data_IF_901119069766
#
_entry.id   IF_901119069766
#
_cell.length_a   1.000
_cell.length_b   1.000
_cell.length_c   1.000
_cell.angle_alpha   90.00
_cell.angle_beta   90.00
_cell.angle_gamma   90.00
#
_symmetry.space_group_name_H-M   'P 1'
#
loop_
_entity.id
_entity.type
_entity.pdbx_description
1 polymer ?
#
# COMPACT_ATOMS: atom_id res chain seq x y z
N UNK A 1 -25.48 -27.08 -8.83
CA UNK A 1 -24.94 -26.65 -7.64
C UNK A 1 -25.49 -27.44 -6.05
N UNK A 2 -25.57 -28.27 -5.07
CA UNK A 2 -25.90 -28.43 -4.08
C UNK A 2 -26.00 -28.34 -2.54
N UNK A 3 -25.29 -27.30 -2.86
CA UNK A 3 -24.68 -26.88 -1.20
C UNK A 3 -23.93 -25.22 -1.45
N UNK A 4 -24.16 -24.35 -0.59
CA UNK A 4 -23.59 -23.54 -0.19
C UNK A 4 -22.68 -23.04 0.94
N UNK A 5 -21.49 -22.83 0.96
CA UNK A 5 -21.00 -22.57 2.33
C UNK A 5 -20.96 -20.69 2.47
N UNK A 6 -21.31 -20.44 3.77
CA UNK A 6 -21.47 -19.28 3.97
C UNK A 6 -20.28 -19.30 5.31
N UNK A 7 -19.50 -18.02 4.96
CA UNK A 7 -18.85 -17.26 6.30
C UNK A 7 -18.64 -16.14 6.33
N UNK A 8 -19.86 -15.91 7.85
CA UNK A 8 -20.28 -14.47 8.06
C UNK A 8 -18.85 -13.98 9.23
N UNK A 9 -18.22 -12.75 8.84
CA UNK A 9 -17.70 -12.25 9.30
C UNK A 9 -17.80 -10.90 10.14
N UNK A 10 -17.83 -10.59 11.59
CA UNK A 10 -18.33 -9.51 12.37
C UNK A 10 -16.96 -8.71 12.46
N UNK A 11 -16.63 -7.50 11.30
CA UNK A 11 -15.70 -6.42 11.37
C UNK A 11 -15.64 -5.50 12.88
N UNK A 12 -16.81 -5.58 13.73
CA UNK A 12 -16.90 -4.95 14.74
C UNK A 12 -16.37 -5.77 15.83
N UNK A 13 -16.94 -6.35 16.46
CA UNK A 13 -16.31 -7.37 17.69
C UNK A 13 -15.11 -8.81 17.12
N UNK A 14 -15.28 -8.61 16.35
CA UNK A 14 -14.07 -10.09 15.59
C UNK A 14 -14.82 -11.26 15.57
N UNK A 15 -16.13 -11.75 16.06
CA UNK A 15 -16.55 -12.79 15.83
C UNK A 15 -17.10 -13.12 14.57
N UNK A 16 -17.16 -14.76 14.08
CA UNK A 16 -16.59 -14.96 13.10
C UNK A 16 -17.82 -16.50 13.19
N UNK A 17 -18.69 -16.85 11.96
CA UNK A 17 -19.64 -18.40 11.88
C UNK A 17 -19.97 -18.39 10.30
N UNK A 18 -19.13 -20.06 10.56
CA UNK A 18 -19.23 -20.90 9.16
C UNK A 18 -20.52 -21.49 9.53
N UNK A 19 -21.53 -21.67 8.11
CA UNK A 19 -22.40 -22.12 7.33
C UNK A 19 -22.14 -23.35 6.37
N UNK A 20 -23.22 -24.90 6.53
CA UNK A 20 -22.66 -24.98 4.77
C UNK A 20 -24.28 -25.31 4.75
N UNK A 21 -25.26 -25.00 4.19
CA UNK A 21 -26.04 -25.00 3.61
C UNK A 21 -26.58 -25.80 2.16
N UNK A 22 -27.61 -26.68 2.54
CA UNK A 22 -28.01 -27.94 1.27
C UNK A 22 -29.25 -27.07 0.61
N UNK A 23 -29.25 -27.13 -0.56
CA UNK A 23 -29.98 -26.56 -1.54
C UNK A 23 -31.65 -27.83 -0.93
N UNK A 24 -32.37 -26.71 -0.92
CA UNK A 24 -33.93 -27.19 -0.86
C UNK A 24 -34.18 -28.66 0.55
N UNK A 25 -33.45 -28.46 1.58
CA UNK A 25 -33.59 -29.54 2.18
C UNK A 25 -34.99 -29.29 2.89
N UNK A 26 -35.67 -28.81 3.01
CA UNK A 26 -37.22 -28.76 3.41
C UNK A 26 -37.18 -28.63 4.86
N UNK A 27 -35.44 -27.71 5.61
CA UNK A 27 -35.42 -28.09 7.02
C UNK A 27 -34.63 -26.67 7.14
N UNK A 28 -34.49 -25.92 7.98
CA UNK A 28 -33.46 -24.91 8.61
C UNK A 28 -32.10 -25.48 9.38
N UNK A 29 -30.99 -25.63 9.13
CA UNK A 29 -29.49 -25.81 9.21
C UNK A 29 -29.25 -24.88 10.34
N UNK A 30 -29.19 -25.25 11.63
CA UNK A 30 -28.74 -24.11 12.89
C UNK A 30 -27.40 -23.93 13.17
N UNK A 31 -27.48 -22.84 13.98
CA UNK A 31 -25.43 -22.76 13.40
C UNK A 31 -25.57 -21.81 14.80
N UNK A 32 -24.34 -20.99 15.26
CA UNK A 32 -23.66 -20.74 16.52
C UNK A 32 -25.28 -19.71 17.10
N UNK A 33 -25.36 -18.82 16.21
CA UNK A 33 -25.96 -17.84 16.25
C UNK A 33 -27.25 -17.63 15.63
N UNK A 34 -28.24 -18.59 15.42
CA UNK A 34 -29.33 -19.19 15.12
C UNK A 34 -29.55 -20.33 14.03
N UNK A 35 -30.32 -20.05 12.56
CA UNK A 35 -30.42 -20.59 11.66
C UNK A 35 -31.03 -20.39 10.35
N UNK A 36 -30.62 -20.79 9.50
CA UNK A 36 -30.34 -20.52 7.70
C UNK A 36 -31.15 -21.89 6.77
N UNK A 37 -31.50 -21.38 5.93
CA UNK A 37 -32.04 -22.19 4.67
C UNK A 37 -31.48 -21.80 3.04
N UNK A 38 -31.19 -22.53 2.39
CA UNK A 38 -30.99 -22.12 0.68
C UNK A 38 -31.93 -22.73 0.53
N UNK A 39 -32.76 -21.83 -0.66
CA UNK A 39 -34.26 -22.60 -1.57
C UNK A 39 -33.20 -22.06 -2.91
N UNK A 40 -33.54 -23.06 -4.11
CA UNK A 40 -32.91 -23.05 -5.04
C UNK A 40 -33.93 -23.41 -6.32
N UNK A 41 -34.44 -22.46 -7.03
CA UNK A 41 -35.49 -22.84 -7.96
C UNK A 41 -34.97 -22.67 -9.89
N UNK A 42 -35.62 -23.33 -10.54
CA UNK A 42 -35.24 -23.42 -11.61
C UNK A 42 -35.68 -21.46 -12.73
N UNK A 43 -34.38 -21.19 -13.22
CA UNK A 43 -35.41 -20.06 -13.76
C UNK A 43 -35.28 -20.40 -15.41
N UNK A 44 -36.02 -19.58 -15.94
CA UNK A 44 -35.69 -19.58 -17.21
C UNK A 44 -34.59 -18.52 -17.97
N UNK A 45 -33.94 -17.65 -17.67
CA UNK A 45 -33.33 -16.83 -18.18
C UNK A 45 -32.06 -16.93 -17.49
N UNK A 46 -32.04 -17.29 -16.18
CA UNK A 46 -30.25 -18.03 -15.81
C UNK A 46 -29.96 -19.46 -15.22
N UNK A 47 -31.12 -19.96 -15.67
CA UNK A 47 -30.59 -21.77 -15.67
C UNK A 47 -31.65 -21.74 -13.88
N UNK A 48 -30.94 -21.14 -13.06
CA UNK A 48 -31.52 -21.28 -11.49
C UNK A 48 -31.18 -19.89 -10.29
N UNK A 49 -32.43 -19.94 -9.45
CA UNK A 49 -31.77 -18.68 -8.68
C UNK A 49 -31.58 -19.14 -7.27
N UNK A 50 -31.13 -18.53 -6.15
CA UNK A 50 -30.98 -19.05 -5.32
C UNK A 50 -31.15 -18.20 -4.52
N UNK A 51 -31.93 -18.74 -3.36
CA UNK A 51 -32.45 -17.41 -2.11
C UNK A 51 -31.52 -18.15 -0.74
N UNK A 52 -30.55 -17.15 0.01
CA UNK A 52 -30.34 -17.34 1.33
C UNK A 52 -30.99 -16.95 2.78
N UNK A 53 -31.85 -17.25 3.56
CA UNK A 53 -32.46 -16.79 4.26
C UNK A 53 -31.72 -17.15 5.63
N UNK A 54 -31.85 -16.29 6.66
CA UNK A 54 -31.17 -16.13 7.64
C UNK A 54 -32.19 -15.72 8.72
N UNK A 55 -32.21 -16.52 10.04
CA UNK A 55 -32.74 -15.97 11.19
C UNK A 55 -32.08 -15.38 11.99
N UNK A 56 -32.24 -13.97 12.62
CA UNK A 56 -31.40 -12.80 12.84
C UNK A 56 -31.44 -12.92 14.29
N UNK A 57 -32.66 -13.30 14.84
CA UNK A 57 -32.95 -13.04 16.15
C UNK A 57 -32.17 -13.66 17.57
N UNK A 58 -31.02 -13.94 16.90
CA UNK A 58 -29.82 -14.79 17.79
C UNK A 58 -28.56 -14.18 16.96
N UNK A 59 -28.92 -13.33 16.32
CA UNK A 59 -27.79 -12.75 15.74
C UNK A 59 -26.87 -11.20 16.29
N UNK A 60 -25.76 -11.49 16.77
CA UNK A 60 -25.29 -10.34 17.71
C UNK A 60 -25.34 -9.08 16.85
N UNK A 61 -25.41 -7.62 18.05
CA UNK A 61 -24.94 -6.54 17.05
C UNK A 61 -23.57 -6.51 16.70
N UNK A 62 -23.46 -6.39 15.60
CA UNK A 62 -22.23 -6.27 15.01
C UNK A 62 -22.60 -5.85 13.60
N UNK A 63 -21.37 -5.29 12.64
CA UNK A 63 -20.67 -5.06 11.13
C UNK A 63 -20.58 -6.14 10.38
N UNK A 64 -21.30 -6.86 10.03
CA UNK A 64 -21.27 -8.01 9.68
C UNK A 64 -20.90 -7.86 7.98
N UNK A 65 -19.98 -8.99 7.69
CA UNK A 65 -19.33 -8.97 5.61
C UNK A 65 -19.81 -11.01 5.69
N UNK A 66 -20.68 -11.17 4.13
CA UNK A 66 -20.75 -12.66 4.42
C UNK A 66 -20.47 -12.65 3.07
N UNK A 67 -19.12 -13.86 2.83
CA UNK A 67 -18.96 -14.55 1.97
C UNK A 67 -19.57 -15.76 1.43
N UNK A 68 -19.47 -15.95 0.25
CA UNK A 68 -20.32 -16.89 -0.21
C UNK A 68 -19.51 -18.14 -1.13
N UNK A 69 -19.13 -19.11 -0.76
CA UNK A 69 -18.38 -20.34 -1.50
C UNK A 69 -19.32 -21.29 -1.81
N UNK A 70 -19.43 -21.99 -3.28
CA UNK A 70 -20.15 -22.95 -4.06
C UNK A 70 -20.01 -24.60 -3.89
N UNK A 71 -20.49 -25.08 -3.96
CA UNK A 71 -20.11 -27.04 -4.50
C UNK A 71 -21.04 -27.19 -5.65
N UNK A 72 -20.20 -27.16 -7.01
CA UNK A 72 -20.70 -27.20 -8.23
C UNK A 72 -19.57 -28.60 -8.32
N UNK A 73 -20.27 -30.09 -8.58
CA UNK A 73 -19.77 -31.27 -9.19
C UNK A 73 -18.95 -32.06 -8.23
N UNK A 74 -19.18 -31.37 -6.98
CA UNK A 74 -17.62 -32.14 -5.93
C UNK A 74 -16.89 -31.45 -5.49
N UNK A 75 -16.35 -30.05 -6.02
CA UNK A 75 -15.49 -29.36 -6.20
C UNK A 75 -15.82 -27.67 -5.30
N UNK A 76 -15.29 -27.37 -4.40
CA UNK A 76 -15.68 -26.24 -3.82
C UNK A 76 -14.80 -24.64 -4.95
N UNK A 77 -15.32 -23.63 -4.91
CA UNK A 77 -15.20 -22.49 -5.29
C UNK A 77 -15.82 -21.39 -4.94
N UNK A 78 -15.23 -20.00 -4.75
CA UNK A 78 -16.07 -18.99 -4.39
C UNK A 78 -16.58 -18.23 -5.30
N UNK A 79 -17.89 -17.86 -5.13
CA UNK A 79 -18.53 -17.33 -6.01
C UNK A 79 -18.10 -16.14 -6.43
N UNK A 80 -17.98 -15.70 -7.97
CA UNK A 80 -17.82 -14.79 -8.10
C UNK A 80 -18.35 -14.37 -9.56
N UNK A 81 -17.84 -13.39 -10.43
CA UNK A 81 -18.19 -12.96 -11.36
C UNK A 81 -17.01 -13.16 -12.62
N UNK A 82 -17.30 -12.88 -13.67
CA UNK A 82 -16.39 -13.24 -15.11
C UNK A 82 -15.26 -12.65 -14.78
N UNK A 83 -14.86 -11.48 -13.96
CA UNK A 83 -14.08 -10.97 -13.52
C UNK A 83 -13.02 -10.85 -12.74
N UNK A 84 -13.50 -12.22 -11.67
CA UNK A 84 -13.09 -12.42 -10.61
C UNK A 84 -13.50 -11.79 -9.94
N UNK A 85 -14.52 -10.83 -9.54
CA UNK A 85 -15.17 -9.84 -8.40
C UNK A 85 -15.79 -10.92 -7.64
N UNK A 86 -15.82 -10.81 -6.40
CA UNK A 86 -15.99 -11.44 -5.14
C UNK A 86 -17.11 -11.22 -5.23
N UNK A 87 -18.75 -12.04 -5.12
CA UNK A 87 -19.90 -11.76 -4.40
C UNK A 87 -19.93 -11.84 -2.92
N UNK A 88 -20.12 -10.69 -2.65
CA UNK A 88 -20.36 -10.80 -0.28
C UNK A 88 -22.06 -9.64 -0.54
N UNK A 89 -22.27 -10.17 0.82
CA UNK A 89 -23.20 -9.25 1.06
C UNK A 89 -22.73 -8.03 2.71
N UNK A 90 -23.13 -7.41 2.84
CA UNK A 90 -22.70 -6.37 4.39
C UNK A 90 -24.02 -6.53 4.97
N UNK A 91 -24.01 -6.58 6.54
CA UNK A 91 -25.27 -6.52 7.57
C UNK A 91 -24.57 -5.52 8.50
N UNK A 92 -25.31 -4.76 8.75
CA UNK A 92 -25.76 -4.13 10.12
C UNK A 92 -26.59 -4.19 11.08
N UNK A 93 -26.46 -4.31 12.23
CA UNK A 93 -27.29 -5.40 12.98
C UNK A 93 -27.01 -4.79 14.46
N UNK A 94 -28.29 -4.80 15.24
CA UNK A 94 -28.57 -4.70 16.76
C UNK A 94 -28.33 -6.35 17.03
N UNK A 95 -28.67 -5.80 18.63
CA UNK A 95 -28.73 -7.65 19.18
C UNK A 95 -29.96 -7.98 18.99
N UNK A 96 -31.35 -7.41 18.61
CA UNK A 96 -32.47 -8.32 18.22
C UNK A 96 -32.55 -8.68 16.62
N UNK A 97 -31.28 -8.33 15.98
CA UNK A 97 -31.23 -8.59 14.65
C UNK A 97 -31.96 -7.92 13.46
N UNK A 98 -32.21 -6.55 14.18
CA UNK A 98 -32.56 -5.48 13.06
C UNK A 98 -31.97 -4.78 12.84
N UNK A 99 -32.03 -4.24 11.48
CA UNK A 99 -31.17 -3.44 10.36
C UNK A 99 -30.60 -2.10 11.34
N UNK A 100 -29.01 -2.10 11.97
CA UNK A 100 -29.06 -0.83 12.31
C UNK A 100 -28.05 0.53 11.55
N UNK A 101 -28.78 1.34 11.72
CA UNK A 101 -28.25 2.48 10.35
C UNK A 101 -26.37 2.81 10.43
N UNK A 102 -25.78 3.21 9.75
CA UNK A 102 -24.55 3.59 9.46
C UNK A 102 -23.98 4.19 10.69
N UNK A 103 -24.49 5.52 10.51
CA UNK A 103 -24.61 6.59 11.29
C UNK A 103 -24.23 6.11 12.89
N UNK A 104 -25.54 5.65 13.17
CA UNK A 104 -25.60 4.89 14.67
C UNK A 104 -24.12 3.87 15.10
N UNK A 105 -23.78 3.18 14.14
CA UNK A 105 -22.65 2.10 14.07
C UNK A 105 -21.01 3.20 14.46
N UNK A 106 -21.25 4.23 13.81
CA UNK A 106 -20.39 5.29 14.11
C UNK A 106 -20.47 6.13 15.74
N UNK A 107 -21.05 6.23 15.98
CA UNK A 107 -21.49 6.51 17.53
C UNK A 107 -20.80 5.89 18.65
N UNK A 108 -21.07 4.20 18.09
CA UNK A 108 -20.50 3.16 18.81
C UNK A 108 -18.79 3.14 18.59
N UNK A 109 -17.84 3.52 17.20
CA UNK A 109 -17.17 3.10 17.36
C UNK A 109 -16.15 4.67 17.99
N UNK A 110 -16.44 5.72 18.44
CA UNK A 110 -15.93 6.37 19.52
C UNK A 110 -15.87 6.37 20.60
N UNK A 111 -16.28 5.22 21.24
CA UNK A 111 -16.26 5.04 22.59
C UNK A 111 -15.25 3.69 22.82
N UNK A 112 -15.13 3.27 21.68
CA UNK A 112 -13.38 2.11 21.56
C UNK A 112 -12.00 2.72 22.49
N UNK A 113 -11.39 2.01 23.35
CA UNK A 113 -10.65 2.39 23.31
C UNK A 113 -9.59 2.08 22.18
N UNK A 114 -8.39 2.89 22.66
CA UNK A 114 -7.49 2.48 21.37
C UNK A 114 -6.67 1.37 21.41
N UNK A 115 -7.00 0.47 21.78
CA UNK A 115 -7.10 -1.05 21.18
C UNK A 115 -7.65 -1.96 20.45
N UNK A 116 -8.78 -1.48 20.92
CA UNK A 116 -10.03 -1.97 20.49
C UNK A 116 -10.16 -1.18 18.89
N UNK A 117 -10.14 -0.21 18.74
CA UNK A 117 -9.83 0.78 17.89
C UNK A 117 -9.07 0.62 16.56
N UNK A 118 -7.41 0.12 17.07
CA UNK A 118 -6.54 -0.52 16.31
C UNK A 118 -7.42 -2.37 15.31
N UNK A 119 -7.31 -3.03 16.74
CA UNK A 119 -8.54 -4.35 16.15
C UNK A 119 -9.31 -4.33 15.29
N UNK A 120 -10.32 -2.83 15.72
CA UNK A 120 -11.70 -3.02 14.58
C UNK A 120 -11.15 -2.52 13.38
N UNK A 121 -10.24 -1.42 13.08
CA UNK A 121 -9.57 -0.77 12.18
C UNK A 121 -8.48 -2.27 11.17
N UNK A 122 -7.91 -2.70 12.22
CA UNK A 122 -7.62 -4.22 10.99
C UNK A 122 -8.55 -5.19 10.57
N UNK A 123 -9.26 -5.42 11.47
CA UNK A 123 -10.54 -6.34 10.67
C UNK A 123 -12.15 -5.57 9.14
N UNK A 124 -11.47 -4.37 9.81
CA UNK A 124 -12.59 -3.48 8.44
C UNK A 124 -11.43 -3.57 6.96
N UNK A 125 -9.94 -3.41 7.52
CA UNK A 125 -9.31 -3.22 6.25
C UNK A 125 -8.84 -4.30 5.69
N UNK A 126 -9.14 -5.46 6.03
CA UNK A 126 -9.01 -6.71 5.75
C UNK A 126 -10.23 -7.43 4.72
N UNK A 127 -11.18 -6.63 5.39
CA UNK A 127 -12.67 -6.87 4.72
C UNK A 127 -12.48 -5.78 3.50
N UNK A 128 -11.66 -4.96 3.62
CA UNK A 128 -11.49 -4.17 2.29
C UNK A 128 -10.78 -4.64 1.27
N UNK A 129 -9.44 -5.78 1.45
CA UNK A 129 -8.87 -6.17 0.72
C UNK A 129 -9.65 -7.10 -0.72
N UNK A 130 -10.59 -7.61 -0.46
CA UNK A 130 -11.24 -8.39 -1.36
C UNK A 130 -11.74 -7.25 -2.79
N UNK A 131 -12.26 -7.37 -4.11
CA UNK A 131 -12.59 -6.93 -4.59
C UNK A 131 -14.31 -7.23 -5.30
N UNK A 132 -14.75 -6.59 -4.39
CA UNK A 132 -16.22 -6.86 -4.46
C UNK A 132 -16.95 -6.66 -6.17
N UNK A 133 -17.77 -7.97 -6.15
CA UNK A 133 -18.53 -7.42 -7.71
C UNK A 133 -19.33 -6.34 -7.01
N UNK A 134 -20.24 -5.32 -8.41
CA UNK A 134 -20.52 -4.21 -8.51
C UNK A 134 -21.88 -4.60 -7.40
N UNK A 135 -22.43 -5.34 -7.81
CA UNK A 135 -23.28 -5.94 -7.32
C UNK A 135 -23.61 -5.93 -5.34
N UNK A 136 -22.53 -6.20 -5.03
CA UNK A 136 -22.67 -6.47 -3.69
C UNK A 136 -22.19 -5.04 -2.78
N UNK A 137 -21.48 -4.35 -3.89
CA UNK A 137 -21.19 -2.70 -3.58
C UNK A 137 -21.94 -2.24 -2.36
N UNK A 138 -23.21 -1.83 -2.64
CA UNK A 138 -24.55 -1.52 -2.13
C UNK A 138 -24.20 -1.27 -1.00
N UNK A 139 -24.43 -3.23 -0.92
CA UNK A 139 -24.42 -3.73 0.79
C UNK A 139 -22.75 -3.21 1.46
N UNK A 140 -21.74 -3.34 1.12
CA UNK A 140 -20.59 -3.32 1.77
C UNK A 140 -19.98 -2.30 2.00
N UNK A 141 -20.47 -0.82 1.15
CA UNK A 141 -19.66 0.15 0.79
C UNK A 141 -19.03 0.87 2.09
N UNK A 142 -20.33 0.41 3.26
CA UNK A 142 -19.67 1.43 4.42
C UNK A 142 -18.18 1.17 5.52
N UNK A 143 -18.19 0.30 4.88
CA UNK A 143 -16.58 -0.68 5.32
C UNK A 143 -15.54 0.83 4.74
N UNK A 144 -15.98 1.31 3.84
CA UNK A 144 -14.88 2.80 3.45
C UNK A 144 -15.31 3.60 4.34
N UNK A 145 -16.26 3.94 4.97
CA UNK A 145 -16.62 4.83 5.89
C UNK A 145 -16.03 4.52 6.99
N UNK A 146 -16.43 3.56 7.62
CA UNK A 146 -15.84 3.16 9.05
C UNK A 146 -14.34 3.09 8.92
N UNK A 147 -13.97 2.38 8.03
CA UNK A 147 -12.35 2.69 7.92
C UNK A 147 -11.87 4.40 7.96
N UNK A 148 -12.46 4.73 7.11
CA UNK A 148 -12.00 6.36 7.40
C UNK A 148 -12.07 7.23 8.56
N UNK A 149 -13.31 6.82 9.20
CA UNK A 149 -13.85 7.24 10.60
C UNK A 149 -12.68 6.82 11.95
N UNK A 150 -11.96 5.25 11.64
CA UNK A 150 -11.15 4.37 12.44
C UNK A 150 -9.90 5.32 12.43
N UNK A 151 -9.33 5.50 10.87
CA UNK A 151 -8.19 5.83 10.70
C UNK A 151 -8.18 7.09 11.20
N UNK A 152 -8.91 8.43 11.02
CA UNK A 152 -8.99 9.26 11.50
C UNK A 152 -8.86 9.98 13.00
N UNK A 153 -8.94 8.77 14.06
CA UNK A 153 -8.60 9.08 15.33
C UNK A 153 -7.14 9.00 15.57
N UNK A 154 -6.26 8.91 14.69
CA UNK A 154 -4.48 8.75 14.16
C UNK A 154 -4.07 9.20 13.81
N UNK A 155 -4.73 10.70 13.40
CA UNK A 155 -4.59 11.83 12.84
C UNK A 155 -3.45 13.13 13.87
N UNK A 156 -2.27 12.91 13.75
CA UNK A 156 -1.86 13.70 15.16
C UNK A 156 -1.19 12.42 16.39
N UNK A 157 -1.65 11.35 16.24
CA UNK A 157 -1.47 10.66 16.96
C UNK A 157 -0.68 9.23 16.44
N UNK A 158 -0.07 8.96 15.47
CA UNK A 158 0.63 8.04 14.56
C UNK A 158 1.43 7.45 15.41
N UNK A 159 2.55 8.23 16.27
CA UNK A 159 3.19 7.64 17.08
C UNK A 159 2.90 6.22 18.08
N UNK A 160 1.61 6.54 18.73
CA UNK A 160 0.57 5.62 19.62
C UNK A 160 0.09 4.33 18.80
N UNK A 161 0.03 4.18 17.72
CA UNK A 161 0.05 3.10 16.73
C UNK A 161 1.05 3.02 15.29
N UNK A 162 1.91 3.34 15.44
CA UNK A 162 2.88 2.98 14.41
C UNK A 162 2.73 1.38 13.29
N UNK A 163 2.92 0.70 14.66
CA UNK A 163 2.96 -0.83 14.06
C UNK A 163 1.77 -1.33 13.12
N UNK A 164 0.55 -0.70 13.59
CA UNK A 164 -0.46 -1.39 12.80
C UNK A 164 -0.73 -0.62 11.72
N UNK A 165 -0.57 0.68 11.96
CA UNK A 165 -0.69 2.27 10.46
C UNK A 165 0.52 1.94 9.32
N UNK A 166 1.88 1.58 9.97
CA UNK A 166 2.36 0.92 9.03
C UNK A 166 2.06 -0.02 8.39
N UNK A 167 1.61 -1.55 9.04
CA UNK A 167 1.19 -2.86 8.33
C UNK A 167 -0.08 -2.05 7.45
N UNK A 168 -0.75 -1.39 7.62
CA UNK A 168 -2.16 -0.61 6.92
C UNK A 168 -1.97 -0.21 5.61
N UNK A 169 -0.39 0.83 5.84
CA UNK A 169 0.18 1.77 4.68
C UNK A 169 0.55 0.52 3.79
N UNK A 170 1.19 -0.43 3.88
CA UNK A 170 2.18 -1.26 3.20
C UNK A 170 1.23 -2.70 2.50
N UNK A 171 0.02 -2.79 2.91
CA UNK A 171 -0.63 -3.91 2.65
C UNK A 171 -1.59 -3.83 1.08
N UNK A 172 -1.29 -4.77 0.44
CA UNK A 172 -1.77 -4.86 -0.61
C UNK A 172 -2.86 -6.06 -0.57
N UNK A 173 -3.27 -6.42 -1.75
CA UNK A 173 -4.45 -6.93 -2.16
C UNK A 173 -4.27 -8.55 -2.38
N UNK A 174 -4.71 -9.20 -2.12
CA UNK A 174 -4.45 -11.28 -1.73
C UNK A 174 -3.65 -11.76 -3.70
N UNK A 175 -2.90 -12.26 -2.86
CA UNK A 175 -2.07 -13.48 -4.46
C UNK A 175 -3.17 -13.82 -5.46
N UNK A 176 -4.17 -14.06 -4.81
CA UNK A 176 -5.00 -14.87 -5.39
C UNK A 176 -6.39 -14.03 -6.19
N UNK A 177 -6.59 -12.75 -6.23
CA UNK A 177 -7.00 -11.33 -6.88
C UNK A 177 -6.59 -11.69 -8.16
N UNK A 178 -7.57 -10.71 -9.05
CA UNK A 178 -7.35 -10.35 -10.35
C UNK A 178 -5.62 -9.64 -10.16
N UNK A 179 -4.95 -9.27 -11.03
CA UNK A 179 -3.41 -8.87 -10.86
C UNK A 179 -3.76 -7.04 -10.81
N UNK A 180 -4.84 -7.21 -11.40
CA UNK A 180 -5.22 -5.18 -11.75
C UNK A 180 -6.30 -5.00 -10.69
N UNK A 181 -6.42 -6.01 -9.45
CA UNK A 181 -7.05 -5.35 -8.63
C UNK A 181 -6.21 -4.28 -7.85
N UNK A 182 -6.64 -3.06 -7.69
CA UNK A 182 -5.90 -2.11 -6.16
C UNK A 182 -7.25 -1.99 -5.40
N UNK A 183 -6.35 -1.48 -4.29
CA UNK A 183 -7.14 -0.66 -3.19
C UNK A 183 -7.56 0.48 -4.09
N UNK A 184 -8.60 1.18 -3.17
CA UNK A 184 -9.51 1.98 -3.50
C UNK A 184 -9.03 3.57 -2.42
N UNK A 185 -7.93 3.16 -1.42
CA UNK A 185 -8.10 3.42 -0.31
C UNK A 185 -7.07 2.57 0.16
N UNK A 186 -5.81 3.67 0.72
CA UNK A 186 -4.17 3.36 1.26
C UNK A 186 -4.10 4.38 2.52
N UNK A 187 -3.90 3.82 3.89
CA UNK A 187 -3.48 4.10 5.03
C UNK A 187 -2.26 5.52 4.71
N UNK A 188 -1.46 5.42 4.10
CA UNK A 188 -0.37 5.59 3.37
C UNK A 188 -0.51 6.96 2.37
N UNK A 189 -1.84 6.78 1.82
CA UNK A 189 -1.95 7.88 0.84
C UNK A 189 -3.02 9.23 1.82
N UNK A 190 -3.51 8.42 2.82
CA UNK A 190 -4.35 9.49 3.38
C UNK A 190 -4.08 10.15 4.67
N UNK A 191 -3.07 9.56 5.37
CA UNK A 191 -2.00 9.51 6.44
C UNK A 191 -0.88 9.59 6.05
N UNK A 192 0.08 10.79 5.35
CA UNK A 192 1.40 10.32 4.64
C UNK A 192 2.58 10.71 5.85
N UNK A 193 1.95 11.40 7.31
CA UNK A 193 2.40 11.03 8.40
C UNK A 193 2.79 10.15 8.72
N UNK A 194 2.49 9.14 8.40
CA UNK A 194 2.71 7.50 8.68
C UNK A 194 4.80 6.99 8.36
N UNK A 195 4.62 8.11 7.01
CA UNK A 195 6.17 8.21 6.62
C UNK A 195 6.73 9.40 6.76
N UNK A 196 6.34 10.11 7.91
CA UNK A 196 6.98 11.56 8.66
C UNK A 196 7.26 11.21 10.13
N UNK A 197 7.53 10.02 10.64
CA UNK A 197 8.08 9.52 11.90
C UNK A 197 9.39 9.96 11.99
N UNK A 198 10.39 10.14 13.25
CA UNK A 198 11.18 9.71 13.32
C UNK A 198 11.93 8.41 12.84
N UNK A 199 12.96 8.32 12.42
CA UNK A 199 13.61 7.29 11.54
C UNK A 199 13.51 5.88 12.97
N UNK A 200 13.96 6.21 13.94
CA UNK A 200 13.91 5.26 15.41
C UNK A 200 12.69 4.66 15.87
N UNK A 201 11.69 5.31 15.78
CA UNK A 201 10.10 4.78 15.89
C UNK A 201 9.88 3.52 14.77
N UNK A 202 10.21 3.48 14.01
CA UNK A 202 10.07 2.67 12.67
C UNK A 202 10.65 0.94 13.42
N UNK A 203 11.82 1.24 13.72
CA UNK A 203 12.05 -0.40 14.90
C UNK A 203 11.06 -0.82 15.56
N UNK A 204 9.09 -0.59 15.83
CA UNK A 204 8.41 -0.88 16.50
C UNK A 204 7.74 -1.57 14.99
N UNK A 205 8.12 -0.81 13.41
CA UNK A 205 6.92 -1.66 12.08
C UNK A 205 7.58 -3.56 12.52
N UNK A 206 6.56 -3.40 11.64
CA UNK A 206 6.15 -5.22 12.04
C UNK A 206 7.27 -5.86 11.38
N UNK A 207 7.41 -7.46 11.81
CA UNK A 207 8.37 -7.73 10.54
C UNK A 207 7.81 -8.68 9.30
N UNK A 208 6.60 -8.16 8.79
CA UNK A 208 6.11 -8.61 7.51
C UNK A 208 7.32 -8.03 6.42
N UNK A 209 7.30 -9.11 5.81
CA UNK A 209 8.40 -8.54 4.17
C UNK A 209 8.13 -8.09 3.16
N UNK A 210 6.85 -6.72 3.40
CA UNK A 210 6.84 -6.24 2.45
C UNK A 210 8.38 -4.61 2.46
N UNK A 211 8.15 -4.17 1.06
CA UNK A 211 9.18 -3.66 0.36
C UNK A 211 9.35 -2.68 2.00
N UNK A 212 8.52 -2.00 1.68
CA UNK A 212 8.38 -0.77 2.25
C UNK A 212 8.47 -0.70 4.23
N UNK A 213 7.96 -1.66 4.88
CA UNK A 213 8.14 -2.22 6.07
C UNK A 213 10.01 -2.60 6.32
N UNK A 214 10.71 -3.01 5.08
CA UNK A 214 11.84 -3.45 5.36
C UNK A 214 12.42 -2.34 5.27
N UNK A 215 12.43 -1.30 4.15
CA UNK A 215 13.08 0.23 4.48
C UNK A 215 13.01 1.22 5.59
N UNK A 216 11.90 0.82 6.00
CA UNK A 216 11.10 2.10 7.08
C UNK A 216 12.57 1.18 8.30
N UNK A 217 12.31 0.19 8.67
CA UNK A 217 13.41 -0.43 9.55
C UNK A 217 14.90 -0.53 9.06
N UNK A 218 15.37 -0.16 8.01
CA UNK A 218 16.19 -0.36 7.69
C UNK A 218 16.79 1.17 7.97
N UNK A 219 15.82 1.96 7.69
CA UNK A 219 16.12 3.40 8.13
C UNK A 219 15.95 3.63 9.65
N UNK A 220 15.56 3.18 10.43
CA UNK A 220 15.85 2.90 12.05
C UNK A 220 16.91 2.28 12.41
N UNK A 221 17.64 1.20 12.01
CA UNK A 221 19.14 0.49 11.67
C UNK A 221 20.05 1.86 11.67
N UNK A 222 20.16 2.71 10.46
CA UNK A 222 20.71 3.46 9.87
C UNK A 222 21.05 4.55 11.33
N UNK A 223 19.69 4.93 11.58
CA UNK A 223 19.39 5.92 13.01
C UNK A 223 20.64 5.75 13.70
N UNK A 224 20.49 4.26 14.09
CA UNK A 224 21.47 3.71 15.30
C UNK A 224 22.78 3.47 15.24
N UNK A 225 23.19 2.64 14.20
CA UNK A 225 23.99 2.92 13.42
C UNK A 225 25.23 3.75 13.27
N UNK A 226 24.60 5.39 12.57
CA UNK A 226 25.28 6.07 12.07
C UNK A 226 26.58 6.20 13.06
N UNK A 227 27.74 6.72 12.34
CA UNK A 227 28.22 6.97 10.92
C UNK A 227 28.28 5.56 10.47
N UNK A 228 28.67 4.06 11.29
CA UNK A 228 29.47 2.91 11.14
C UNK A 228 27.82 2.02 10.29
N UNK A 229 27.44 2.67 9.21
CA UNK A 229 26.53 1.83 8.55
C UNK A 229 26.60 1.10 7.28
N UNK A 230 28.05 0.65 7.11
CA UNK A 230 28.82 0.43 5.49
C UNK A 230 29.84 -0.69 6.12
N UNK A 231 30.15 -1.44 5.37
CA UNK A 231 29.16 -2.00 4.24
C UNK A 231 28.09 -2.74 4.39
N UNK A 232 27.76 -3.05 5.60
CA UNK A 232 27.28 -4.61 6.49
C UNK A 232 26.06 -3.39 6.38
N UNK A 233 25.36 -2.40 6.18
CA UNK A 233 23.48 -2.49 6.17
C UNK A 233 23.42 -1.49 5.01
N UNK A 234 24.30 -0.40 4.67
CA UNK A 234 24.20 0.30 3.24
C UNK A 234 25.22 -0.20 2.12
N UNK A 235 25.14 -0.14 0.87
CA UNK A 235 25.72 -0.47 0.07
C UNK A 235 27.03 0.89 -0.15
N UNK A 236 28.16 0.14 -0.91
CA UNK A 236 28.77 1.18 -0.15
C UNK A 236 28.76 1.83 -1.45
N UNK A 237 28.38 1.92 -1.95
CA UNK A 237 27.66 2.86 -3.97
C UNK A 237 27.50 4.48 -2.60
N UNK A 238 26.40 4.02 -1.92
CA UNK A 238 26.11 5.19 -1.22
C UNK A 238 27.08 6.27 -0.43
N UNK A 239 28.36 5.75 -0.08
CA UNK A 239 29.27 6.40 0.77
C UNK A 239 30.10 7.05 -0.35
N UNK A 240 30.15 6.57 -1.66
CA UNK A 240 30.70 7.24 -3.10
C UNK A 240 30.15 8.63 -2.82
N UNK A 241 28.76 9.17 -3.02
CA UNK A 241 28.34 10.24 -2.95
C UNK A 241 28.44 11.10 -2.24
N UNK A 242 29.53 11.15 -0.87
CA UNK A 242 30.06 12.03 -0.13
C UNK A 242 31.18 12.30 -0.33
N UNK A 243 31.81 13.47 0.05
CA UNK A 243 33.15 14.13 -0.33
C UNK A 243 34.09 13.62 0.19
N UNK A 244 33.85 12.96 1.14
CA UNK A 244 34.92 12.39 2.55
C UNK A 244 34.76 10.75 1.84
N UNK A 245 34.61 10.11 1.40
CA UNK A 245 34.33 8.68 0.74
C UNK A 245 35.30 7.83 1.72
N UNK A 246 36.67 7.97 1.31
CA UNK A 246 38.28 7.77 1.84
C UNK A 246 37.83 7.54 3.43
N UNK A 247 37.28 8.47 4.19
CA UNK A 247 37.40 8.86 5.81
C UNK A 247 36.25 7.66 6.03
N UNK A 248 34.64 8.03 5.46
CA UNK A 248 33.59 7.01 5.98
C UNK A 248 34.51 5.86 5.87
N UNK A 249 34.74 5.30 5.23
CA UNK A 249 35.61 3.88 4.42
C UNK A 249 36.08 3.28 6.11
N UNK A 250 36.97 4.65 6.85
CA UNK A 250 37.52 4.68 8.37
C UNK A 250 36.60 4.59 9.49
N UNK A 251 35.07 4.94 9.29
CA UNK A 251 34.23 5.16 10.68
C UNK A 251 33.93 6.59 10.52
N UNK A 252 34.22 7.67 9.73
CA UNK A 252 33.99 9.00 9.79
C UNK A 252 32.67 9.23 9.18
N UNK A 253 32.11 10.34 10.33
CA UNK A 253 30.83 10.81 9.95
C UNK A 253 30.82 11.11 8.09
N UNK A 254 29.89 10.71 7.38
CA UNK A 254 29.54 11.33 6.13
C UNK A 254 29.26 12.77 5.94
N UNK A 255 29.69 13.54 5.03
CA UNK A 255 29.12 14.62 4.56
C UNK A 255 29.45 14.85 2.92
N UNK A 256 28.73 16.10 2.97
CA UNK A 256 29.35 16.67 1.57
C UNK A 256 28.20 16.14 0.23
N UNK A 257 27.24 15.34 0.65
CA UNK A 257 26.48 14.29 0.13
C UNK A 257 26.20 15.71 -1.85
N UNK A 258 27.10 13.79 -2.94
CA UNK A 258 26.60 14.89 -4.54
C UNK A 258 26.13 13.71 -5.11
N UNK A 259 24.98 13.98 -5.67
CA UNK A 259 23.93 12.99 -6.13
C UNK A 259 24.10 13.04 -7.56
N UNK A 260 25.22 13.56 -8.43
CA UNK A 260 26.32 12.82 -9.47
C UNK A 260 27.14 11.70 -9.19
N UNK A 261 27.91 12.09 -8.10
CA UNK A 261 28.59 10.96 -7.59
C UNK A 261 28.54 9.82 -7.19
N UNK A 262 26.64 9.53 -6.79
CA UNK A 262 26.16 8.45 -5.97
C UNK A 262 25.99 7.65 -7.55
N UNK A 263 24.89 8.40 -8.55
CA UNK A 263 24.65 8.25 -9.80
C UNK A 263 25.85 6.95 -10.43
N UNK A 264 26.95 7.63 -10.33
CA UNK A 264 28.24 7.05 -11.43
C UNK A 264 28.84 5.93 -10.55
N UNK A 265 28.43 6.02 -9.13
CA UNK A 265 29.12 4.71 -8.13
C UNK A 265 28.53 4.33 -8.33
N UNK A 266 27.16 4.11 -8.42
CA UNK A 266 25.88 3.13 -8.69
C UNK A 266 26.09 2.05 -10.35
N UNK A 267 26.75 2.40 -11.37
CA UNK A 267 26.99 2.56 -12.57
C UNK A 267 27.95 1.68 -12.29
N UNK A 268 29.23 2.30 -12.09
CA UNK A 268 30.43 1.75 -11.64
C UNK A 268 30.51 0.16 -11.14
N UNK A 269 29.70 0.19 -9.39
CA UNK A 269 29.44 -1.19 -8.84
C UNK A 269 28.53 -2.02 -9.50
N UNK A 270 27.84 -1.80 -10.61
CA UNK A 270 26.73 -2.51 -10.80
C UNK A 270 26.97 -3.81 -11.72
N UNK A 271 27.86 -4.16 -12.18
CA UNK A 271 28.93 -4.98 -12.97
C UNK A 271 29.04 -6.42 -12.23
N UNK A 272 28.56 -6.76 -11.45
CA UNK A 272 28.59 -7.66 -10.19
C UNK A 272 28.07 -9.05 -11.03
N UNK A 273 28.92 -10.15 -10.92
CA UNK A 273 28.00 -11.47 -11.50
C UNK A 273 26.96 -11.55 -10.40
N UNK A 274 27.30 -11.35 -8.66
CA UNK A 274 26.10 -11.36 -7.88
C UNK A 274 25.03 -10.27 -8.29
N UNK A 275 24.74 -9.43 -8.49
CA UNK A 275 23.78 -8.42 -8.40
C UNK A 275 22.46 -8.74 -9.88
N UNK A 276 23.71 -9.92 -10.74
CA UNK A 276 22.54 -10.14 -11.80
C UNK A 276 21.60 -11.65 -11.39
N UNK A 277 22.87 -12.54 -10.53
CA UNK A 277 21.92 -13.77 -10.49
C UNK A 277 20.87 -13.42 -8.97
N UNK A 278 20.61 -12.42 -8.42
CA UNK A 278 19.83 -11.67 -7.57
C UNK A 278 18.83 -11.44 -8.07
N UNK A 279 18.90 -10.58 -9.65
CA UNK A 279 17.81 -9.99 -9.81
C UNK A 279 17.05 -10.78 -10.98
N UNK A 280 17.53 -12.27 -10.87
CA UNK A 280 16.98 -13.11 -11.90
C UNK A 280 15.95 -13.96 -11.20
N UNK A 281 16.23 -14.04 -9.49
CA UNK A 281 15.40 -14.19 -8.25
C UNK A 281 13.93 -13.83 -8.36
N UNK A 282 12.88 -14.37 -8.49
CA UNK A 282 11.99 -13.63 -8.38
C UNK A 282 11.37 -13.20 -6.83
N UNK A 283 12.47 -14.22 -6.39
CA UNK A 283 11.81 -13.76 -4.75
C UNK A 283 12.85 -13.27 -4.21
N UNK A 284 13.64 -12.31 -4.92
CA UNK A 284 14.98 -11.61 -4.36
C UNK A 284 14.34 -10.26 -3.71
N UNK A 285 14.73 -9.54 -2.44
CA UNK A 285 14.37 -8.81 -1.41
C UNK A 285 15.86 -8.49 -1.16
N UNK A 286 15.99 -6.83 -1.48
CA UNK A 286 17.07 -5.89 -1.10
C UNK A 286 17.43 -6.58 0.59
N UNK A 287 18.23 -6.81 0.87
CA UNK A 287 18.90 -6.98 2.61
C UNK A 287 19.90 -6.11 2.83
N UNK A 288 20.40 -6.50 4.11
CA UNK A 288 21.45 -5.43 4.70
C UNK A 288 22.76 -5.88 3.92
N UNK A 289 23.41 -4.46 3.42
CA UNK A 289 24.50 -4.42 2.32
C UNK A 289 24.23 -4.29 0.66
N UNK A 290 23.11 -4.76 0.66
CA UNK A 290 22.43 -4.38 -0.33
C UNK A 290 21.55 -2.57 -0.74
N UNK A 291 20.97 -2.37 0.63
CA UNK A 291 20.21 -0.84 0.11
C UNK A 291 21.42 -0.10 -0.07
N UNK A 292 20.29 0.92 -0.98
CA UNK A 292 20.82 2.09 -1.81
C UNK A 292 22.18 1.85 -2.83
N UNK A 293 22.42 0.44 -3.14
CA UNK A 293 22.94 -0.27 -4.05
C UNK A 293 22.41 -0.12 -5.40
N UNK A 294 23.27 -0.99 -6.38
CA UNK A 294 22.70 -1.31 -7.85
C UNK A 294 21.34 -2.10 -7.81
N UNK A 295 21.55 -3.55 -6.87
CA UNK A 295 20.27 -4.23 -6.34
C UNK A 295 19.23 -3.85 -6.24
N UNK A 296 19.15 -3.22 -4.80
CA UNK A 296 18.35 -2.23 -4.68
C UNK A 296 17.30 -1.66 -5.73
N UNK A 297 17.92 -0.47 -6.72
CA UNK A 297 17.35 0.61 -7.40
C UNK A 297 16.81 -0.13 -8.64
N UNK A 298 17.40 -1.42 -9.19
CA UNK A 298 17.27 -2.16 -10.10
C UNK A 298 15.88 -2.91 -9.85
N UNK A 299 16.12 -3.59 -8.84
CA UNK A 299 14.43 -4.33 -7.77
C UNK A 299 13.57 -3.28 -7.36
N UNK A 300 13.55 -2.01 -7.00
CA UNK A 300 12.74 -1.31 -7.05
C UNK A 300 12.33 -0.37 -7.92
N UNK A 301 12.83 -0.36 -9.46
CA UNK A 301 12.20 -0.13 -10.89
C UNK A 301 11.66 -1.00 -11.28
N UNK A 302 12.52 -2.40 -11.53
CA UNK A 302 11.71 -3.55 -12.39
C UNK A 302 10.29 -3.75 -10.76
N UNK A 303 9.81 -3.81 -9.86
CA UNK A 303 8.77 -3.77 -9.42
C UNK A 303 7.69 -3.12 -9.71
N UNK A 304 8.60 -1.53 -9.84
CA UNK A 304 7.23 -0.60 -10.33
C UNK A 304 6.88 -0.54 -12.03
N UNK A 305 7.61 -0.98 -12.67
CA UNK A 305 7.43 -1.22 -13.99
C UNK A 305 6.57 -3.11 -14.12
N UNK A 306 6.84 -3.73 -13.57
CA UNK A 306 5.77 -4.65 -13.39
C UNK A 306 4.26 -4.22 -12.82
N UNK A 307 4.50 -3.37 -11.77
CA UNK A 307 2.98 -2.96 -11.13
C UNK A 307 1.72 -2.22 -11.68
N UNK A 308 3.23 -1.41 -12.43
CA UNK A 308 2.13 -0.07 -13.65
C UNK A 308 1.72 -1.61 -14.94
N UNK A 309 2.52 -2.41 -15.21
CA UNK A 309 1.92 -3.54 -16.60
C UNK A 309 0.88 -4.17 -15.92
N UNK A 310 0.70 -4.61 -14.90
CA UNK A 310 -0.11 -5.14 -14.11
C UNK A 310 -1.59 -4.46 -13.90
N UNK A 311 -1.44 -3.37 -13.62
CA UNK A 311 -2.38 -2.19 -13.35
C UNK A 311 -3.23 -1.73 -14.75
N UNK A 312 -2.94 -1.89 -16.00
CA UNK A 312 -3.02 -1.26 -16.89
C UNK A 312 -4.55 -1.18 -17.20
N UNK A 313 -5.45 -2.79 -17.05
CA UNK A 313 -6.83 -3.28 -16.94
C UNK A 313 -7.77 -2.81 -15.82
N UNK A 314 -8.90 -1.82 -16.10
CA UNK A 314 -9.64 -1.70 -15.36
C UNK A 314 -9.24 -0.54 -14.34
N UNK A 315 -8.12 -0.24 -14.30
CA UNK A 315 -7.84 1.23 -13.60
C UNK A 315 -7.46 2.71 -14.11
N UNK A 316 -8.22 3.00 -15.45
CA UNK A 316 -8.32 3.96 -16.51
C UNK A 316 -8.20 5.20 -15.64
N UNK A 317 -9.49 5.15 -14.79
CA UNK A 317 -9.41 6.52 -14.72
C UNK A 317 -8.78 6.84 -13.53
N UNK A 318 -8.18 6.14 -12.46
CA UNK A 318 -7.36 6.24 -11.44
C UNK A 318 -6.31 6.56 -11.80
N UNK A 319 -5.48 5.56 -12.96
CA UNK A 319 -3.81 5.48 -13.34
C UNK A 319 -4.52 7.16 -14.36
N UNK A 320 -5.00 7.30 -15.03
CA UNK A 320 -5.22 8.42 -15.60
C UNK A 320 -5.09 9.83 -14.52
N UNK A 321 -5.51 10.14 -13.60
CA UNK A 321 -5.78 11.02 -12.58
C UNK A 321 -4.10 11.34 -12.14
N UNK A 322 -3.91 10.07 -11.59
CA UNK A 322 -2.61 9.96 -11.08
C UNK A 322 -1.33 10.29 -11.70
N UNK A 323 -1.29 10.02 -13.09
CA UNK A 323 -0.43 10.21 -14.00
C UNK A 323 -0.45 11.82 -14.35
N UNK A 324 -1.89 12.75 -14.33
CA UNK A 324 -2.15 13.68 -14.46
C UNK A 324 -1.59 14.54 -13.49
N UNK A 325 -1.45 14.09 -12.18
CA UNK A 325 -0.43 14.37 -10.78
C UNK A 325 0.54 14.42 -10.83
N UNK A 326 1.36 13.63 -11.37
CA UNK A 326 2.52 13.55 -11.30
C UNK A 326 3.06 14.37 -12.85
N UNK A 327 2.38 14.49 -13.77
CA UNK A 327 2.75 15.91 -14.99
C UNK A 327 2.42 17.15 -14.10
N UNK A 328 1.42 17.73 -13.21
CA UNK A 328 1.78 18.59 -12.73
C UNK A 328 2.57 18.57 -11.34
N UNK A 329 2.75 17.83 -10.99
CA UNK A 329 4.26 17.84 -9.86
C UNK A 329 5.51 18.64 -10.87
N UNK A 330 5.73 17.69 -11.93
CA UNK A 330 6.86 17.70 -12.68
C UNK A 330 6.98 19.37 -13.34
N UNK A 331 5.84 19.93 -13.21
CA UNK A 331 5.63 21.28 -14.23
C UNK A 331 6.49 22.17 -12.60
N UNK A 332 5.65 22.00 -11.78
CA UNK A 332 6.03 22.96 -10.47
C UNK A 332 7.47 22.47 -10.26
N UNK A 333 7.71 21.18 -9.81
CA UNK A 333 8.81 21.01 -9.12
C UNK A 333 9.73 19.87 -10.13
N UNK A 334 10.25 20.49 -11.73
CA UNK A 334 10.86 19.28 -12.42
C UNK A 334 12.17 19.07 -11.02
N UNK A 335 12.92 19.80 -10.67
CA UNK A 335 13.86 19.66 -9.39
C UNK A 335 13.17 20.39 -8.87
N UNK A 336 14.80 19.87 -7.71
CA UNK A 336 15.01 20.55 -6.08
C UNK A 336 14.95 22.47 -6.45
N UNK A 337 13.98 22.61 -5.47
CA UNK A 337 14.25 24.20 -5.68
C UNK A 337 15.26 24.75 -5.16
N UNK A 338 15.60 26.28 -5.68
CA UNK A 338 17.28 26.98 -4.86
C UNK A 338 16.94 27.14 -3.56
N UNK A 339 15.86 27.18 -2.39
CA UNK A 339 15.81 27.36 -1.26
C UNK A 339 15.95 25.69 -0.85
N UNK A 340 16.20 24.44 -1.52
CA UNK A 340 16.95 23.19 -0.98
C UNK A 340 18.46 23.31 -0.84
N UNK A 341 18.79 22.43 0.21
CA UNK A 341 20.70 22.62 0.01
C UNK A 341 21.07 22.63 -1.13
N UNK A 342 21.99 23.27 -1.02
CA UNK A 342 22.93 23.59 -2.39
C UNK A 342 23.70 22.55 -3.15
N UNK A 343 23.75 21.52 -3.27
CA UNK A 343 24.45 20.41 -3.32
C UNK A 343 22.98 19.77 -4.13
N UNK A 344 21.77 19.70 -3.79
CA UNK A 344 20.88 19.52 -4.44
C UNK A 344 19.98 20.44 -4.77
N UNK A 345 20.39 21.82 -5.02
CA UNK A 345 19.23 22.58 -5.86
C UNK A 345 19.62 22.56 -7.47
N UNK A 346 18.18 22.27 -7.69
CA UNK A 346 18.49 22.34 -9.44
C UNK A 346 18.91 20.81 -10.35
N UNK A 347 18.74 20.04 -9.34
CA UNK A 347 19.08 18.58 -9.44
C UNK A 347 17.53 17.39 -9.20
N UNK A 348 17.19 16.97 -10.49
CA UNK A 348 16.10 16.23 -10.28
C UNK A 348 15.71 15.36 -9.42
N UNK A 349 14.81 15.14 -8.63
CA UNK A 349 14.26 13.88 -7.53
C UNK A 349 14.90 12.91 -7.71
N UNK A 350 14.30 12.27 -8.94
CA UNK A 350 14.38 10.62 -9.37
C UNK A 350 16.00 11.00 -10.27
N UNK A 351 16.31 9.76 -9.89
CA UNK A 351 17.81 9.69 -10.34
C UNK A 351 17.82 8.29 -11.33
N UNK A 352 18.27 8.49 -12.18
CA UNK A 352 18.61 7.58 -13.66
C UNK A 352 19.87 6.99 -13.79
N UNK A 353 20.40 5.78 -12.88
CA UNK A 353 22.15 5.76 -13.43
C UNK A 353 22.02 4.91 -14.57
N UNK A 354 21.35 3.80 -15.65
CA UNK A 354 21.40 3.33 -16.94
C UNK A 354 20.25 4.22 -17.55
N UNK A 355 20.70 5.45 -18.02
CA UNK A 355 19.76 5.97 -18.88
C UNK A 355 19.42 5.31 -20.35
N UNK A 356 18.37 5.36 -21.21
CA UNK A 356 18.68 4.41 -22.02
C UNK A 356 19.62 5.13 -23.17
N UNK A 357 19.63 4.41 -24.18
CA UNK A 357 20.67 4.85 -25.26
C UNK A 357 19.39 5.51 -26.16
N UNK A 358 19.87 6.82 -26.88
CA UNK A 358 19.03 7.41 -27.41
C UNK A 358 19.24 6.92 -29.58
N UNK A 359 19.47 5.05 -29.25
CA UNK A 359 19.59 4.69 -30.62
C UNK A 359 18.41 3.69 -30.51
N UNK A 360 17.01 4.21 -31.76
CA UNK A 360 16.61 3.21 -32.01
C UNK A 360 15.22 4.28 -32.25
N UNK A 361 14.53 4.23 -32.92
CA UNK A 361 12.79 4.90 -33.51
C UNK A 361 12.60 4.23 -32.44
N UNK A 362 12.21 4.47 -30.81
CA UNK A 362 11.40 3.98 -29.77
C UNK A 362 9.83 3.85 -30.50
N UNK A 363 9.14 2.79 -30.34
CA UNK A 363 7.47 2.44 -30.79
C UNK A 363 7.23 3.87 -29.54
N UNK A 364 6.09 4.08 -30.03
CA UNK A 364 5.58 5.64 -29.17
C UNK A 364 5.16 4.86 -27.84
N UNK A 365 4.28 4.05 -27.76
CA UNK A 365 3.47 3.54 -26.47
C UNK A 365 4.76 2.66 -25.75
N UNK A 366 5.90 2.60 -26.00
CA UNK A 366 7.20 1.69 -25.27
C UNK A 366 7.61 3.43 -24.89
N UNK A 367 7.71 4.56 -25.35
CA UNK A 367 8.22 5.71 -24.95
C UNK A 367 7.19 6.32 -23.97
N UNK A 368 6.09 6.76 -24.42
CA UNK A 368 5.12 6.85 -23.39
C UNK A 368 4.92 6.18 -21.89
N UNK A 369 5.07 4.37 -22.08
CA UNK A 369 5.44 4.09 -20.76
C UNK A 369 6.46 4.55 -20.30
N UNK A 370 7.61 4.71 -20.97
CA UNK A 370 8.73 4.63 -20.30
C UNK A 370 8.60 6.42 -19.25
N UNK A 371 8.29 7.22 -19.83
CA UNK A 371 7.50 8.86 -19.27
C UNK A 371 6.63 8.21 -17.90
N UNK A 372 5.79 7.78 -18.05
CA UNK A 372 4.87 8.01 -17.28
C UNK A 372 5.81 7.05 -16.23
N UNK A 373 6.23 5.76 -15.95
CA UNK A 373 7.04 5.59 -15.17
C UNK A 373 7.91 6.41 -14.24
N UNK A 374 9.04 6.92 -15.27
CA UNK A 374 9.43 8.05 -14.76
C UNK A 374 8.71 9.11 -13.84
N UNK A 375 7.96 9.22 -14.36
CA UNK A 375 6.59 10.75 -13.89
C UNK A 375 6.08 9.92 -12.67
N UNK A 376 6.27 8.89 -12.00
CA UNK A 376 5.96 8.42 -10.90
C UNK A 376 6.97 8.20 -10.72
N UNK A 377 7.86 8.15 -10.77
CA UNK A 377 9.34 7.54 -9.69
C UNK A 377 9.76 8.89 -9.02
N UNK A 378 9.33 10.57 -10.56
CA UNK A 378 9.83 11.11 -9.71
C UNK A 378 8.55 11.87 -8.47
N UNK A 379 7.33 11.99 -8.57
CA UNK A 379 6.49 12.09 -7.81
C UNK A 379 7.25 11.61 -6.32
N UNK A 380 7.31 10.14 -6.38
CA UNK A 380 7.50 9.33 -5.12
C UNK A 380 8.62 9.34 -4.54
N UNK A 381 9.79 9.66 -5.31
CA UNK A 381 11.21 10.62 -4.69
C UNK A 381 10.73 11.83 -4.15
N UNK A 382 9.74 12.78 -4.61
CA UNK A 382 9.67 13.83 -3.91
C UNK A 382 8.75 13.57 -2.63
N UNK A 383 7.73 12.76 -2.75
CA UNK A 383 6.86 12.88 -1.44
C UNK A 383 7.75 11.94 -0.48
N UNK A 384 8.54 11.07 -0.71
CA UNK A 384 9.94 10.25 0.38
C UNK A 384 10.28 11.80 0.73
N UNK A 385 10.78 12.61 -0.19
CA UNK A 385 11.89 14.09 0.44
C UNK A 385 10.95 14.14 1.59
N UNK A 386 9.43 14.91 1.20
CA UNK A 386 9.01 15.78 1.71
C UNK A 386 8.83 14.79 3.07
N UNK A 387 8.47 13.62 3.37
CA UNK A 387 8.14 12.90 4.41
C UNK A 387 9.12 13.10 5.27
N UNK A 388 10.69 12.58 5.05
CA UNK A 388 11.61 12.69 5.69
C UNK A 388 11.67 14.44 6.14
N UNK A 389 11.28 15.58 5.47
CA UNK A 389 11.95 16.49 5.89
C UNK A 389 10.70 16.69 6.59
N UNK A 390 9.51 16.15 6.83
CA UNK A 390 8.24 16.45 7.75
C UNK A 390 8.70 15.68 9.09
N UNK A 391 9.49 14.71 9.28
CA UNK A 391 9.74 14.42 10.34
C UNK A 391 11.27 15.32 11.08
N UNK A 392 11.31 16.24 10.79
CA UNK A 392 11.97 17.34 10.98
C UNK A 392 11.52 18.60 11.45
N UNK A 393 10.27 18.76 10.90
CA UNK A 393 9.88 20.03 10.11
C UNK A 393 8.62 19.46 9.79
N UNK A 394 7.05 19.00 10.50
CA UNK A 394 5.86 19.15 10.31
C UNK A 394 5.15 19.93 8.91
N UNK A 395 5.49 20.77 8.82
CA UNK A 395 5.22 22.04 7.89
C UNK A 395 5.92 21.46 6.31
N UNK A 396 6.62 21.35 6.56
CA UNK A 396 7.58 20.90 4.91
C UNK A 396 6.42 19.85 4.30
N UNK A 397 5.52 18.63 5.11
CA UNK A 397 5.10 17.58 4.49
C UNK A 397 3.61 18.70 4.10
N UNK A 398 2.89 19.05 5.07
CA UNK A 398 1.73 19.77 4.93
C UNK A 398 1.83 20.88 3.61
N UNK A 399 2.66 21.40 3.75
CA UNK A 399 3.25 22.43 2.57
C UNK A 399 3.03 21.79 1.59
N UNK A 400 4.07 20.91 1.17
CA UNK A 400 3.82 19.62 -0.31
C UNK A 400 2.84 19.10 -0.86
N UNK A 401 1.50 18.60 0.27
CA UNK A 401 -0.11 17.41 0.28
C UNK A 401 -0.24 19.17 -0.08
N UNK A 402 -0.23 20.22 0.53
CA UNK A 402 -1.10 21.56 0.35
C UNK A 402 -1.27 21.69 -1.42
N UNK A 403 0.04 22.24 -1.62
CA UNK A 403 0.33 22.56 -3.08
C UNK A 403 -0.08 21.25 -4.39
N UNK A 404 0.02 19.89 -3.77
CA UNK A 404 -0.72 18.56 -4.48
C UNK A 404 -2.32 19.27 -4.82
N UNK A 405 -2.57 19.15 -3.64
CA UNK A 405 -3.87 19.96 -3.68
C UNK A 405 -4.33 21.26 -4.38
N UNK A 406 -3.58 21.75 -4.71
CA UNK A 406 -3.65 22.65 -5.83
C UNK A 406 -3.85 22.51 -7.38
N UNK A 407 -3.70 21.09 -7.57
CA UNK A 407 -4.21 20.80 -8.90
C UNK A 407 -5.26 20.34 -9.21
N UNK A 408 -6.49 20.43 -8.36
CA UNK A 408 -7.91 20.17 -8.64
C UNK A 408 -8.21 18.72 -8.76
N UNK A 409 -7.23 18.09 -8.53
CA UNK A 409 -6.74 16.42 -8.72
C UNK A 409 -7.31 15.76 -6.99
N UNK A 410 -7.89 14.22 -7.64
CA UNK A 410 -8.06 13.57 -6.10
C UNK A 410 -6.55 13.20 -5.90
N UNK A 411 -6.12 13.95 -4.78
CA UNK A 411 -4.58 13.82 -4.78
C UNK A 411 -4.20 12.54 -3.69
N UNK A 412 -5.39 12.13 -2.75
CA UNK A 412 -5.37 11.02 -2.07
C UNK A 412 -5.56 9.40 -2.68
N UNK A 413 -6.24 9.32 -3.93
CA UNK A 413 -6.80 8.45 -4.57
C UNK A 413 -5.64 8.12 -5.50
N UNK A 414 -4.80 9.77 -5.94
CA UNK A 414 -4.13 9.40 -6.77
C UNK A 414 -2.25 8.97 -5.90
N UNK A 415 -2.25 9.12 -4.60
CA UNK A 415 -1.50 8.52 -3.97
C UNK A 415 -1.84 6.95 -3.77
N UNK A 416 -2.79 7.14 -3.34
CA UNK A 416 -3.19 5.72 -3.28
C UNK A 416 -2.71 4.38 -4.38
N UNK A 417 -3.39 4.77 -5.75
CA UNK A 417 -2.43 4.00 -6.65
C UNK A 417 -0.87 3.93 -6.83
N UNK A 418 -0.60 5.76 -6.37
CA UNK A 418 0.86 5.84 -7.16
C UNK A 418 2.13 4.95 -6.03
N UNK A 419 1.56 4.48 -4.74
CA UNK A 419 2.46 4.39 -3.72
C UNK A 419 1.88 2.00 -3.51
N UNK A 420 0.67 2.26 -3.93
CA UNK A 420 0.56 0.74 -4.40
C UNK A 420 1.55 0.19 -5.41
N UNK A 421 1.25 1.21 -6.91
CA UNK A 421 2.21 0.48 -8.44
C UNK A 421 3.78 1.06 -7.88
N UNK A 422 3.82 1.72 -6.76
CA UNK A 422 5.80 2.39 -6.78
C UNK A 422 6.09 2.23 -5.38
N UNK A 423 5.45 0.89 -4.34
CA UNK A 423 5.82 0.77 -2.82
C UNK A 423 7.09 0.50 -2.83
N UNK A 424 8.14 -0.13 -3.57
CA UNK A 424 9.08 -0.64 -3.58
C UNK A 424 10.37 0.79 -4.14
N UNK A 425 9.50 1.60 -5.20
CA UNK A 425 10.63 3.04 -5.22
C UNK A 425 10.17 3.93 -4.31
N UNK A 426 9.30 4.34 -3.75
CA UNK A 426 9.18 5.06 -2.30
C UNK A 426 9.87 4.23 -1.24
N UNK A 427 9.93 3.01 -1.14
CA UNK A 427 11.04 2.78 -0.03
C UNK A 427 12.47 2.84 -0.24
N UNK A 428 12.67 2.98 -1.75
CA UNK A 428 14.17 3.19 -2.30
C UNK A 428 14.28 4.63 -1.58
N UNK A 429 13.32 5.50 -2.01
CA UNK A 429 13.78 6.78 -1.73
C UNK A 429 13.54 7.40 -0.26
N UNK A 430 12.47 7.14 0.12
CA UNK A 430 12.35 7.37 1.90
C UNK A 430 13.75 6.67 2.61
N UNK A 431 14.29 5.71 2.31
CA UNK A 431 16.21 4.82 2.72
C UNK A 431 16.91 6.17 2.34
N UNK A 432 16.99 6.57 0.85
CA UNK A 432 17.92 7.43 0.70
C UNK A 432 17.71 8.72 1.22
N UNK A 433 17.04 9.09 1.38
CA UNK A 433 16.16 11.03 1.38
C UNK A 433 16.70 10.63 3.00
N UNK A 434 15.88 9.71 4.29
CA UNK A 434 16.60 9.56 5.31
C UNK A 434 18.07 9.74 5.52
N UNK A 435 18.73 8.80 4.56
CA UNK A 435 20.32 9.19 5.09
C UNK A 435 21.06 9.78 4.91
N UNK A 436 20.84 10.62 3.51
CA UNK A 436 21.08 12.16 2.87
C UNK A 436 21.05 13.29 4.08
N UNK A 437 19.71 12.93 4.74
CA UNK A 437 19.57 14.58 5.71
C UNK A 437 19.74 14.74 6.42
N UNK A 438 20.20 12.89 6.98
CA UNK A 438 20.52 12.83 7.92
C UNK A 438 22.23 13.23 8.15
N UNK A 439 22.80 12.89 7.22
CA UNK A 439 24.09 13.48 6.76
C UNK A 439 25.05 14.53 6.97
N UNK A 440 23.61 14.92 5.85
CA UNK A 440 23.62 17.19 6.10
C UNK A 440 22.73 17.63 7.05
N UNK A 441 22.19 17.60 7.86
CA UNK A 441 21.47 17.95 8.28
C UNK A 441 20.55 18.82 8.24
N UNK A 442 19.86 18.00 6.94
CA UNK A 442 18.28 18.80 6.37
C UNK A 442 17.60 19.28 7.08
N UNK A 443 17.37 20.36 7.31
CA UNK A 443 15.79 20.14 7.89
C UNK A 443 14.21 20.97 7.13
#
# INVERSE_FOLDING_TARGET
MQTVKVTASDVFAGEDVEMTLPANSGSWTNYRFGKAQMMCFANEESGYSMYLHFDLHLWPFGAWVFNFEAEVDGMWGQLENARRDIFAAGLICDDEGHQFKVDQLFDCLVDLTDQECLAVLTRVQAAMLPCYAQESWMSVQWLVAMWQCLLSRWKGRVLEAVTTLVDLASICPLADTNPSWMLQHSAGALMPEIYAMEASVYRQASQRPYPLVEALRAASDVSEQYPSVFPHLIHVAAASGFSNFQEIVRGARPYAFHLEKYIEALRQTSSSLEDAFKLEDANFRPANGDWLGPAHYRFAMRALETAYENSLGGNEIHRGQAIGLCRFLIQKFPSFRQDYPRRLAGKAPHIIPWPDKDDDEVHADVAQKRQNLQQIAHLLSLLAFHCRLGARNATRLEDFITLLGSSTIPVELCLTYLLQVGEAVFAYYFLLWEFVQKAEDIR
#
